data_IF_755240646926
#
_entry.id   IF_755240646926
#
_cell.length_a   1.000
_cell.length_b   1.000
_cell.length_c   1.000
_cell.angle_alpha   90.00
_cell.angle_beta   90.00
_cell.angle_gamma   90.00
#
_symmetry.space_group_name_H-M   'P 1'
#
loop_
_entity.id
_entity.type
_entity.pdbx_description
1 polymer ?
#
# COMPACT_ATOMS: atom_id res chain seq x y z
N UNK A 1 -9.71 9.74 -18.96
CA UNK A 1 -9.44 8.98 -17.90
C UNK A 1 -8.26 8.80 -18.28
N UNK A 2 -7.10 9.52 -17.16
CA UNK A 2 -5.50 9.07 -17.62
C UNK A 2 -5.17 8.17 -17.15
N UNK A 3 -4.51 7.20 -18.69
CA UNK A 3 -3.92 5.69 -18.57
C UNK A 3 -2.82 5.71 -17.75
N UNK A 4 -3.45 4.61 -16.40
CA UNK A 4 -2.38 4.31 -15.86
C UNK A 4 -0.88 3.90 -16.80
N UNK A 5 -0.10 4.10 -15.98
CA UNK A 5 1.33 3.50 -16.28
C UNK A 5 1.99 2.38 -15.91
N UNK A 6 2.62 1.84 -16.55
CA UNK A 6 2.87 0.39 -16.22
C UNK A 6 3.36 0.54 -14.95
N UNK A 7 4.58 1.11 -14.50
CA UNK A 7 5.02 1.48 -13.12
C UNK A 7 4.02 1.92 -11.89
N UNK A 8 3.16 2.37 -12.58
CA UNK A 8 1.58 2.96 -11.19
C UNK A 8 1.03 1.03 -11.15
N UNK A 9 1.00 0.42 -12.15
CA UNK A 9 0.16 -1.28 -11.72
C UNK A 9 0.87 -2.16 -10.84
N UNK A 10 2.52 -1.92 -11.50
CA UNK A 10 3.24 -2.89 -10.86
C UNK A 10 3.33 -2.04 -9.35
N UNK A 11 3.75 -0.81 -8.78
CA UNK A 11 3.59 -0.26 -7.31
C UNK A 11 2.84 -0.79 -6.31
N UNK A 12 1.45 -0.33 -7.44
CA UNK A 12 0.13 -0.51 -6.78
C UNK A 12 0.07 -2.01 -6.24
N UNK A 13 0.55 -2.89 -7.29
CA UNK A 13 0.13 -4.61 -6.61
C UNK A 13 1.20 -4.87 -5.86
N UNK A 14 2.69 -4.16 -5.66
CA UNK A 14 3.20 -4.68 -4.37
C UNK A 14 3.12 -4.26 -3.36
N UNK A 15 2.37 -2.73 -2.86
CA UNK A 15 1.87 -2.38 -2.03
C UNK A 15 0.55 -3.31 -1.63
N UNK A 16 -0.03 -3.75 -2.32
CA UNK A 16 -1.38 -4.36 -2.35
C UNK A 16 -0.64 -5.77 -1.50
N UNK A 17 0.30 -6.30 -2.18
CA UNK A 17 1.13 -7.71 -1.30
C UNK A 17 1.50 -7.50 -0.26
N UNK A 18 1.90 -6.43 0.02
CA UNK A 18 2.92 -6.02 1.35
C UNK A 18 1.89 -5.54 2.06
N UNK A 19 0.71 -5.27 1.71
CA UNK A 19 -0.21 -5.20 3.30
C UNK A 19 -1.23 -6.16 3.56
N UNK A 20 -1.45 -7.13 2.25
CA UNK A 20 -2.31 -8.34 2.63
C UNK A 20 -1.02 -9.29 3.02
N UNK A 21 0.13 -9.34 2.99
CA UNK A 21 0.58 -10.39 3.72
C UNK A 21 1.13 -9.86 5.49
N UNK A 22 1.25 -8.46 5.49
CA UNK A 22 1.09 -8.53 6.86
C UNK A 22 -0.94 -8.04 8.18
N UNK A 23 -1.76 -8.41 7.38
CA UNK A 23 -3.15 -8.36 7.69
C UNK A 23 -3.12 -9.51 8.27
N UNK A 24 -3.92 -9.68 9.54
CA UNK A 24 -3.95 -10.91 10.43
C UNK A 24 -5.31 -11.82 9.99
N UNK A 25 -6.19 -10.77 9.36
CA UNK A 25 -7.50 -11.22 8.51
C UNK A 25 -7.24 -10.75 6.99
N UNK A 26 -7.62 -12.36 6.57
CA UNK A 26 -7.67 -12.26 4.89
C UNK A 26 -8.58 -11.72 4.20
N UNK A 27 -8.30 -10.10 4.10
CA UNK A 27 -8.78 -9.39 3.18
C UNK A 27 -8.69 -9.37 1.84
N UNK A 28 -10.08 -9.52 0.83
CA UNK A 28 -10.15 -9.94 -0.66
C UNK A 28 -9.08 -8.80 -1.12
N UNK A 29 -8.24 -9.51 -1.80
CA UNK A 29 -7.02 -8.75 -2.48
C UNK A 29 -7.60 -7.55 -3.38
N UNK A 30 -8.99 -7.67 -4.28
CA UNK A 30 -9.89 -7.47 -5.07
C UNK A 30 -9.99 -5.57 -4.11
N UNK A 31 -10.69 -6.02 -2.78
CA UNK A 31 -11.42 -4.90 -1.54
C UNK A 31 -9.64 -4.29 -1.36
N UNK A 32 -8.88 -5.04 -1.25
CA UNK A 32 -7.69 -4.02 -0.58
C UNK A 32 -7.08 -2.85 -1.64
N UNK A 33 -7.08 -3.51 -2.81
CA UNK A 33 -6.69 -2.64 -3.84
C UNK A 33 -7.40 -1.81 -3.84
N UNK A 34 -8.97 -1.44 -3.89
CA UNK A 34 -9.61 -0.57 -4.24
C UNK A 34 -9.56 0.68 -3.00
N UNK A 35 -9.34 0.15 -1.97
CA UNK A 35 -8.96 0.67 -0.36
C UNK A 35 -7.77 1.06 -0.71
N UNK A 36 -6.92 0.61 -1.12
CA UNK A 36 -5.49 1.65 -1.37
C UNK A 36 -5.34 2.68 -2.47
N UNK A 37 -5.80 2.53 -3.48
CA UNK A 37 -6.67 3.40 -4.63
C UNK A 37 -7.11 4.69 -4.00
N UNK A 38 -8.30 4.27 -3.01
CA UNK A 38 -8.45 5.40 -2.63
C UNK A 38 -8.00 6.44 -1.74
N UNK A 39 -7.19 5.73 -0.88
CA UNK A 39 -6.15 6.44 0.02
C UNK A 39 -5.41 7.00 -0.79
N UNK A 40 -4.58 6.95 -1.83
CA UNK A 40 -3.32 7.36 -2.29
C UNK A 40 -4.26 8.62 -3.62
N UNK A 41 -5.48 8.21 -3.87
CA UNK A 41 -6.31 9.55 -4.23
C UNK A 41 -6.87 10.80 -3.47
N UNK A 42 -7.21 10.19 -2.32
CA UNK A 42 -7.69 11.28 -1.56
C UNK A 42 -6.49 12.31 -0.65
N UNK A 43 -5.30 11.73 -0.66
CA UNK A 43 -4.00 11.99 -0.08
C UNK A 43 -3.17 12.76 -1.26
N UNK A 44 -3.60 12.86 -2.47
CA UNK A 44 -3.07 13.31 -3.52
C UNK A 44 -1.25 12.73 -3.64
N UNK A 45 -1.70 11.28 -3.64
CA UNK A 45 -0.32 10.73 -3.55
C UNK A 45 -0.13 10.28 -5.27
N UNK A 46 1.15 10.06 -5.84
CA UNK A 46 1.19 9.65 -7.14
C UNK A 46 2.19 9.01 -7.05
N UNK A 47 2.20 7.58 -6.39
CA UNK A 47 3.01 6.12 -6.72
C UNK A 47 3.98 6.16 -7.90
N UNK A 48 2.60 6.77 -9.14
CA UNK A 48 4.06 6.78 -10.31
C UNK A 48 5.05 7.53 -11.04
N UNK A 49 5.24 8.98 -10.08
CA UNK A 49 5.83 9.73 -10.28
C UNK A 49 6.91 9.77 -9.36
N UNK A 50 6.43 9.10 -8.05
CA UNK A 50 7.40 9.28 -6.66
C UNK A 50 9.04 8.74 -7.61
N UNK A 51 9.85 9.11 -6.81
CA UNK A 51 11.36 8.48 -6.64
C UNK A 51 11.17 6.88 -6.27
N UNK A 52 11.97 6.40 -6.34
CA UNK A 52 12.47 5.07 -6.06
C UNK A 52 12.31 5.05 -4.51
N UNK A 53 13.38 5.59 -3.79
CA UNK A 53 13.84 5.52 -2.70
C UNK A 53 12.42 5.80 -1.63
N UNK A 54 11.50 7.09 -2.11
CA UNK A 54 10.64 7.39 -1.26
C UNK A 54 9.52 6.20 -1.41
N UNK A 55 9.43 5.90 -2.39
CA UNK A 55 8.51 4.34 -2.56
C UNK A 55 8.57 3.35 -1.81
N UNK A 56 10.25 3.41 -1.47
CA UNK A 56 10.76 2.30 -0.45
C UNK A 56 10.21 2.38 0.40
N UNK A 57 10.42 4.04 1.15
CA UNK A 57 10.47 4.45 2.79
C UNK A 57 8.48 4.09 2.78
N UNK A 58 7.72 4.68 1.88
CA UNK A 58 6.47 4.42 2.23
C UNK A 58 6.24 2.83 2.36
N UNK A 59 7.20 1.91 1.73
CA UNK A 59 6.59 0.28 1.66
C UNK A 59 7.09 -0.11 3.33
N UNK A 60 7.90 0.67 3.57
CA UNK A 60 8.59 0.10 4.92
C UNK A 60 7.80 0.51 6.07
N UNK A 61 7.43 2.15 6.11
CA UNK A 61 6.26 2.80 7.05
C UNK A 61 5.05 1.96 7.17
N UNK A 62 4.62 1.49 6.59
CA UNK A 62 3.42 0.64 5.95
C UNK A 62 3.61 -0.81 6.95
N UNK A 63 4.53 -1.49 6.36
CA UNK A 63 5.01 -2.28 7.11
C UNK A 63 5.28 -2.16 8.72
N UNK A 64 5.91 -0.75 9.25
CA UNK A 64 6.13 -0.75 10.60
C UNK A 64 5.01 -0.48 11.26
N UNK A 65 4.61 0.56 10.51
CA UNK A 65 2.41 0.78 10.86
C UNK A 65 1.68 -0.38 11.64
N UNK A 66 2.17 -1.69 10.69
CA UNK A 66 1.36 -3.25 10.75
C UNK A 66 1.90 -3.87 11.73
N UNK A 67 3.17 -3.93 12.01
CA UNK A 67 3.85 -4.31 12.83
C UNK A 67 3.41 -4.00 14.82
N UNK A 68 3.25 -2.65 14.64
CA UNK A 68 2.86 -1.64 15.57
C UNK A 68 1.91 -2.26 16.65
N UNK A 69 0.74 -2.59 15.13
CA UNK A 69 -0.74 -2.33 15.63
C UNK A 69 -0.43 -4.26 16.15
N UNK A 70 -0.39 -4.78 15.85
CA UNK A 70 0.33 -6.39 16.07
C UNK A 70 0.55 -6.21 17.55
N UNK A 71 1.41 -5.44 17.96
CA UNK A 71 2.30 -5.35 19.04
C UNK A 71 1.28 -4.80 20.58
N UNK A 72 0.74 -3.89 20.02
CA UNK A 72 -0.72 -3.02 20.85
C UNK A 72 -1.76 -4.11 20.79
N UNK A 73 -2.01 -5.09 20.22
CA UNK A 73 -3.26 -5.92 20.19
C UNK A 73 -2.95 -6.86 20.70
N UNK A 74 -1.65 -7.42 21.38
CA UNK A 74 -0.89 -8.52 22.48
C UNK A 74 -1.16 -7.99 23.57
N UNK A 75 -0.83 -6.78 24.07
CA UNK A 75 -0.99 -6.27 25.44
C UNK A 75 -2.60 -5.84 26.26
#
# INVERSE_FOLDING_TARGET
>A
MKKQTKLYKQRLEYLVNVIHQCLPAKISLFMLRKAIKLYLNHNIIDISVMEEQHFKLLVEQVKNCMLNIESESEK
#
